data_IF_866206566900
#
_entry.id   IF_866206566900
#
_cell.length_a   1.000
_cell.length_b   1.000
_cell.length_c   1.000
_cell.angle_alpha   90.00
_cell.angle_beta   90.00
_cell.angle_gamma   90.00
#
_symmetry.space_group_name_H-M   'P 1'
#
loop_
_entity.id
_entity.type
_entity.pdbx_description
1 polymer ?
#
# COMPACT_ATOMS: atom_id res chain seq x y z
N UNK A 1 7.70 25.46 -15.14
CA UNK A 1 6.71 23.91 -14.95
C UNK A 1 8.05 23.11 -14.58
N UNK A 2 7.94 22.65 -13.17
CA UNK A 2 8.26 21.29 -12.71
C UNK A 2 8.09 20.29 -13.44
N UNK A 3 8.90 19.38 -13.66
CA UNK A 3 8.79 18.46 -14.47
C UNK A 3 7.94 17.22 -13.53
N UNK A 4 6.99 16.76 -14.04
CA UNK A 4 6.56 15.65 -13.34
C UNK A 4 7.63 14.51 -12.83
N UNK A 5 7.53 14.45 -11.69
CA UNK A 5 8.64 13.07 -11.00
C UNK A 5 7.88 12.09 -11.51
N UNK A 6 9.31 11.59 -11.75
CA UNK A 6 9.17 9.78 -12.34
C UNK A 6 9.43 9.52 -11.09
N UNK A 7 8.33 8.37 -10.32
CA UNK A 7 8.83 7.31 -9.73
C UNK A 7 9.71 6.34 -10.08
N UNK A 8 11.15 6.17 -8.96
CA UNK A 8 11.75 5.13 -9.10
C UNK A 8 12.00 4.10 -8.51
N UNK A 9 11.11 2.78 -9.69
CA UNK A 9 11.01 1.61 -8.73
C UNK A 9 12.62 1.12 -9.04
N UNK A 10 12.51 0.46 -7.40
CA UNK A 10 13.93 -0.35 -7.16
C UNK A 10 14.07 -1.77 -7.29
N UNK A 11 13.85 -2.15 -8.35
CA UNK A 11 14.09 -3.88 -8.20
C UNK A 11 14.42 -4.17 -7.32
N UNK A 12 13.94 -5.11 -6.94
CA UNK A 12 15.01 -5.80 -6.07
C UNK A 12 15.62 -7.13 -6.91
N UNK A 13 16.73 -7.44 -6.92
CA UNK A 13 17.34 -8.08 -7.63
C UNK A 13 16.60 -9.40 -8.38
N UNK A 14 16.17 -9.00 -9.65
CA UNK A 14 16.05 -10.02 -10.91
C UNK A 14 17.05 -9.94 -10.98
N UNK A 15 17.83 -11.76 -10.59
CA UNK A 15 18.94 -12.07 -11.18
C UNK A 15 19.17 -11.31 -12.96
N UNK A 16 20.10 -11.04 -13.24
CA UNK A 16 20.21 -10.29 -14.53
C UNK A 16 19.39 -9.29 -15.40
N UNK A 17 18.53 -8.68 -14.45
CA UNK A 17 18.17 -7.25 -15.15
C UNK A 17 19.13 -6.13 -14.84
N UNK A 18 19.40 -5.44 -15.81
CA UNK A 18 20.01 -4.36 -15.51
C UNK A 18 19.04 -3.16 -14.31
N UNK A 19 19.98 -2.44 -13.73
CA UNK A 19 19.22 -1.57 -12.77
C UNK A 19 18.81 -0.31 -13.47
N UNK A 20 19.60 0.07 -14.34
CA UNK A 20 18.80 1.11 -15.26
C UNK A 20 17.74 1.08 -15.97
N UNK A 21 17.16 0.25 -16.63
CA UNK A 21 16.38 -0.55 -16.91
C UNK A 21 14.92 -0.07 -16.40
N UNK A 22 13.97 0.86 -17.14
CA UNK A 22 13.21 1.59 -16.69
C UNK A 22 11.74 0.54 -16.21
N UNK A 23 10.97 0.87 -15.29
CA UNK A 23 10.34 -0.32 -14.41
C UNK A 23 9.36 -0.26 -15.24
N UNK A 24 8.97 0.60 -16.43
CA UNK A 24 8.01 0.56 -17.74
C UNK A 24 8.58 -0.23 -18.46
N UNK A 25 9.54 -1.18 -18.59
CA UNK A 25 9.94 -1.67 -19.98
C UNK A 25 9.90 -3.50 -18.86
N UNK A 26 9.81 -3.43 -17.57
CA UNK A 26 10.01 -5.07 -16.98
C UNK A 26 9.41 -5.75 -17.36
N UNK A 27 8.81 -6.79 -18.02
CA UNK A 27 7.79 -7.49 -18.59
C UNK A 27 7.23 -7.89 -17.22
N UNK A 28 8.08 -8.63 -16.10
CA UNK A 28 7.69 -9.22 -15.18
C UNK A 28 6.81 -8.33 -14.36
N UNK A 29 7.50 -7.30 -13.58
CA UNK A 29 6.99 -6.12 -13.18
C UNK A 29 5.29 -6.00 -13.45
N UNK A 30 5.23 -5.99 -15.19
CA UNK A 30 4.12 -5.66 -15.93
C UNK A 30 2.90 -6.60 -15.27
N UNK A 31 3.59 -7.89 -15.63
CA UNK A 31 2.49 -9.06 -15.30
C UNK A 31 2.14 -8.62 -13.91
N UNK A 32 3.22 -8.91 -13.31
CA UNK A 32 2.56 -8.69 -11.48
C UNK A 32 1.77 -7.73 -11.37
N UNK A 33 1.55 -6.56 -11.96
CA UNK A 33 0.51 -5.34 -11.95
C UNK A 33 -0.62 -5.46 -12.37
N UNK A 34 -0.43 -6.24 -13.76
CA UNK A 34 -2.10 -6.91 -14.81
C UNK A 34 -2.60 -7.90 -13.36
N UNK A 35 -2.10 -8.98 -12.50
CA UNK A 35 -2.54 -9.52 -11.75
C UNK A 35 -3.28 -9.24 -10.03
N UNK A 36 -2.02 -8.57 -9.65
CA UNK A 36 -2.01 -7.97 -8.76
C UNK A 36 -2.44 -6.80 -8.26
N UNK A 37 -2.06 -5.22 -8.91
CA UNK A 37 -2.57 -4.12 -9.18
C UNK A 37 -1.28 -3.42 -8.34
N UNK A 38 -1.52 -2.52 -8.01
CA UNK A 38 -0.42 -1.05 -8.31
C UNK A 38 -0.38 0.05 -8.76
N UNK A 39 0.44 0.97 -8.67
CA UNK A 39 0.77 1.61 -9.76
C UNK A 39 1.53 1.08 -11.32
N UNK A 40 1.28 1.54 -12.03
CA UNK A 40 1.26 1.31 -13.55
C UNK A 40 2.33 2.71 -13.95
N UNK A 41 3.89 2.81 -13.89
CA UNK A 41 4.36 3.55 -13.94
C UNK A 41 4.41 4.27 -15.87
N UNK A 42 3.91 3.73 -16.38
CA UNK A 42 3.47 3.59 -18.19
C UNK A 42 2.11 4.30 -18.32
N UNK A 43 1.12 4.23 -17.30
CA UNK A 43 -0.08 5.09 -17.81
C UNK A 43 -0.32 6.22 -16.35
N UNK A 44 0.66 6.24 -15.30
CA UNK A 44 0.71 7.01 -13.46
C UNK A 44 -0.97 6.64 -13.31
N UNK A 45 -1.34 5.39 -13.39
CA UNK A 45 -2.49 4.80 -12.55
C UNK A 45 -2.25 4.00 -11.69
N UNK A 46 -3.03 4.43 -10.53
CA UNK A 46 -2.89 3.44 -9.22
C UNK A 46 -3.98 2.36 -9.53
N UNK A 47 -4.03 0.66 -9.40
CA UNK A 47 -4.82 -0.02 -9.49
C UNK A 47 -4.98 -1.04 -8.08
N UNK A 48 -5.84 -0.89 -7.09
CA UNK A 48 -6.01 -1.13 -5.98
C UNK A 48 -5.33 -2.63 -6.14
N UNK A 49 -4.59 -3.17 -4.71
CA UNK A 49 -4.16 -4.34 -5.03
C UNK A 49 -5.52 -5.75 -3.90
N UNK A 50 -4.63 -6.34 -5.18
CA UNK A 50 -5.84 -7.59 -4.96
C UNK A 50 -5.08 -9.29 -4.72
N UNK A 51 -6.14 -9.98 -4.16
CA UNK A 51 -5.67 -11.60 -4.97
C UNK A 51 -4.02 -11.47 -3.85
N UNK A 52 -3.89 -10.50 -2.65
CA UNK A 52 -3.17 -10.87 -2.21
C UNK A 52 -3.24 -11.95 -0.81
N UNK A 53 -2.24 -13.09 -0.80
CA UNK A 53 -2.09 -14.48 -0.04
C UNK A 53 -1.35 -14.62 0.46
N UNK A 54 -1.69 -15.63 1.40
CA UNK A 54 -0.62 -15.65 3.03
C UNK A 54 0.73 -16.09 2.43
N UNK A 55 0.93 -16.90 1.44
CA UNK A 55 1.95 -17.52 0.58
C UNK A 55 2.89 -15.77 0.04
N UNK A 56 3.05 -14.84 0.63
CA UNK A 56 3.90 -13.72 0.33
C UNK A 56 5.40 -14.12 0.89
N UNK A 57 6.23 -13.54 -0.55
CA UNK A 57 7.95 -13.36 -0.35
C UNK A 57 8.09 -12.21 -0.38
N UNK A 58 9.24 -12.23 0.13
CA UNK A 58 10.21 -10.78 0.28
C UNK A 58 9.75 -9.73 -0.77
N UNK A 59 10.09 -10.33 -1.84
CA UNK A 59 10.01 -9.95 -3.31
C UNK A 59 8.83 -9.03 -3.43
N UNK A 60 7.66 -9.73 -3.14
CA UNK A 60 6.50 -8.93 -3.21
C UNK A 60 5.98 -8.37 -2.62
N UNK A 61 6.04 -8.20 -0.81
CA UNK A 61 5.83 -7.28 -0.11
C UNK A 61 6.23 -5.71 -0.16
N UNK A 62 7.72 -6.10 -0.66
CA UNK A 62 8.61 -4.86 -1.28
C UNK A 62 8.06 -4.09 -2.38
N UNK A 63 7.59 -5.16 -3.53
CA UNK A 63 7.02 -4.67 -4.33
C UNK A 63 5.76 -3.65 -4.37
N UNK A 64 4.81 -4.19 -3.81
CA UNK A 64 3.97 -3.46 -3.16
C UNK A 64 4.33 -1.77 -2.25
N UNK A 65 5.29 -1.76 -1.25
CA UNK A 65 5.80 -0.80 -0.56
C UNK A 65 6.27 0.27 -1.91
N UNK A 66 6.56 -0.23 -2.74
CA UNK A 66 7.58 0.24 -3.92
C UNK A 66 6.37 1.15 -4.81
N UNK A 67 5.48 0.37 -4.94
CA UNK A 67 3.71 1.04 -5.88
C UNK A 67 3.00 1.68 -4.75
N UNK A 68 3.04 1.43 -3.31
CA UNK A 68 2.66 2.19 -2.91
C UNK A 68 2.96 4.13 -2.75
N UNK A 69 4.34 3.84 -2.36
CA UNK A 69 5.66 4.80 -2.44
C UNK A 69 5.51 5.64 -4.00
N UNK A 70 5.22 4.99 -5.44
CA UNK A 70 5.48 5.97 -6.26
C UNK A 70 3.81 6.03 -6.77
N UNK A 71 2.97 5.64 -6.08
CA UNK A 71 1.83 6.38 -6.17
C UNK A 71 1.76 7.36 -5.10
N UNK A 72 2.01 7.67 -3.89
CA UNK A 72 1.65 9.02 -3.32
C UNK A 72 3.21 9.84 -4.01
N UNK A 73 3.74 9.71 -4.15
CA UNK A 73 4.96 10.27 -4.96
C UNK A 73 4.21 11.30 -6.32
N UNK A 74 3.61 10.12 -6.93
CA UNK A 74 2.74 10.54 -7.94
C UNK A 74 1.61 11.58 -7.52
N UNK A 75 1.08 11.11 -6.19
CA UNK A 75 -0.08 12.58 -5.92
C UNK A 75 -1.51 11.76 -5.78
N UNK A 76 -1.35 10.52 -5.70
CA UNK A 76 -2.66 9.48 -5.57
C UNK A 76 -2.42 8.75 -4.35
N UNK A 77 -3.38 8.16 -3.57
CA UNK A 77 -4.03 8.22 -2.54
C UNK A 77 -3.95 9.47 -1.29
N UNK A 78 -5.15 8.95 -0.58
CA UNK A 78 -4.93 10.55 0.17
C UNK A 78 -5.63 10.10 1.76
N UNK A 79 -5.05 10.29 3.35
CA UNK A 79 -5.71 9.80 4.10
C UNK A 79 -7.15 9.64 4.43
N UNK A 80 -7.78 10.57 3.67
CA UNK A 80 -9.25 9.85 3.69
C UNK A 80 -9.82 8.63 2.63
N UNK A 81 -8.66 8.32 1.23
CA UNK A 81 -9.34 7.08 0.57
C UNK A 81 -8.36 6.28 0.79
N UNK A 82 -7.17 5.75 1.67
CA UNK A 82 -6.05 5.03 1.74
C UNK A 82 -6.49 3.63 1.55
N UNK A 83 -7.63 3.20 2.60
CA UNK A 83 -7.66 1.87 2.06
C UNK A 83 -8.61 1.51 1.34
N UNK A 84 -9.39 2.26 0.43
CA UNK A 84 -9.88 2.45 -0.71
C UNK A 84 -9.34 2.26 -2.30
N UNK A 85 -8.44 2.84 -2.06
CA UNK A 85 -7.54 3.69 -3.21
C UNK A 85 -6.52 2.25 -3.29
N UNK A 86 -5.53 1.45 -2.35
CA UNK A 86 -4.73 0.77 -2.21
C UNK A 86 -5.12 -0.63 -2.09
N UNK A 87 -6.37 -1.13 -1.57
CA UNK A 87 -6.69 -2.19 -1.40
C UNK A 87 -8.25 -2.63 -2.14
N UNK A 88 -8.41 -3.66 -3.17
CA UNK A 88 -9.44 -4.20 -3.26
C UNK A 88 -10.56 -4.89 -2.07
N UNK A 89 -9.98 -5.40 -1.33
CA UNK A 89 -10.77 -5.90 -0.41
C UNK A 89 -11.03 -6.03 1.16
N UNK A 90 -11.52 -6.45 2.18
CA UNK A 90 -11.14 -6.16 3.86
C UNK A 90 -10.28 -7.18 3.91
N UNK A 91 -9.72 -8.26 3.27
CA UNK A 91 -9.09 -9.61 3.54
C UNK A 91 -7.46 -9.04 2.79
N UNK A 92 -7.27 -8.04 1.51
CA UNK A 92 -6.23 -7.53 1.06
C UNK A 92 -5.44 -6.69 2.48
N UNK A 93 -6.48 -5.92 2.93
CA UNK A 93 -5.94 -5.27 3.88
C UNK A 93 -5.21 -5.77 4.90
N UNK A 94 -5.92 -7.03 5.62
CA UNK A 94 -4.94 -8.18 6.51
C UNK A 94 -4.28 -9.27 5.81
N UNK A 95 -4.22 -8.83 4.98
CA UNK A 95 -2.96 -10.14 4.53
C UNK A 95 -1.66 -8.96 4.24
N UNK A 96 -2.07 -7.67 3.76
CA UNK A 96 -0.65 -6.70 3.64
C UNK A 96 -0.36 -6.68 5.19
N UNK A 97 -0.71 -6.11 6.20
CA UNK A 97 -0.54 -6.10 7.32
C UNK A 97 0.28 -7.13 7.76
N UNK A 98 -0.21 -8.50 7.79
CA UNK A 98 -0.05 -9.59 8.06
C UNK A 98 1.85 -10.08 7.19
N UNK A 99 1.75 -9.80 6.32
CA UNK A 99 2.65 -9.92 5.18
C UNK A 99 4.04 -8.83 5.77
N UNK A 100 3.64 -7.57 6.47
CA UNK A 100 4.09 -6.24 6.85
C UNK A 100 5.02 -7.06 8.32
N UNK A 101 4.60 -7.68 9.25
CA UNK A 101 5.29 -8.20 10.21
C UNK A 101 5.93 -9.25 10.12
N UNK A 102 5.57 -10.63 8.76
CA UNK A 102 6.55 -11.24 8.81
C UNK A 102 7.42 -10.99 8.25
N UNK A 103 7.58 -9.87 6.95
CA UNK A 103 8.96 -9.29 6.23
C UNK A 103 9.73 -8.78 7.39
N UNK A 104 9.19 -8.31 8.51
CA UNK A 104 10.44 -8.01 9.32
C UNK A 104 10.82 -8.84 10.30
N UNK A 105 10.30 -10.08 10.68
CA UNK A 105 10.93 -11.35 11.60
C UNK A 105 11.78 -11.88 10.62
N UNK A 106 12.54 -11.74 9.16
CA UNK A 106 13.53 -11.97 8.49
C UNK A 106 14.42 -10.95 8.40
N UNK A 107 14.81 -10.19 9.84
CA UNK A 107 15.93 -9.53 10.38
C UNK A 107 15.86 -7.83 9.71
N UNK A 108 14.98 -8.03 8.57
CA UNK A 108 14.97 -6.17 7.91
C UNK A 108 13.69 -5.57 9.43
N UNK A 109 14.96 -4.90 10.00
CA UNK A 109 14.16 -4.12 11.20
C UNK A 109 13.48 -2.71 10.87
N UNK A 110 14.46 -2.58 9.69
CA UNK A 110 14.21 -0.85 9.39
C UNK A 110 13.52 -0.59 7.89
N UNK A 111 12.26 0.09 8.36
CA UNK A 111 11.73 0.84 7.26
C UNK A 111 12.69 1.21 6.68
N UNK A 112 12.54 1.76 4.90
CA UNK A 112 13.81 2.47 4.72
C UNK A 112 12.76 3.85 4.40
N UNK A 113 13.62 4.96 4.26
CA UNK A 113 13.00 6.24 4.18
C UNK A 113 11.97 6.92 3.06
N UNK A 114 12.06 5.49 2.07
CA UNK A 114 10.69 5.88 0.75
C UNK A 114 9.66 5.88 1.35
N UNK A 115 9.13 4.47 1.86
CA UNK A 115 8.41 3.73 2.28
C UNK A 115 7.79 4.24 3.70
N UNK A 116 8.90 5.20 4.23
CA UNK A 116 8.18 5.34 5.77
C UNK A 116 7.60 7.04 5.67
N UNK A 117 7.72 7.97 4.47
CA UNK A 117 7.60 9.14 4.34
C UNK A 117 6.35 8.78 3.60
N UNK A 118 6.14 7.77 2.05
CA UNK A 118 5.15 7.13 1.76
C UNK A 118 3.63 7.32 2.37
N UNK A 119 4.27 6.02 3.54
CA UNK A 119 2.88 5.61 4.54
C UNK A 119 2.70 7.10 5.63
N UNK A 120 3.36 8.25 5.93
CA UNK A 120 2.96 9.09 6.64
C UNK A 120 1.93 9.86 6.10
N UNK A 121 2.46 9.91 4.76
CA UNK A 121 1.43 10.90 3.17
C UNK A 121 0.41 10.03 3.49
N UNK A 122 0.39 8.75 2.70
CA UNK A 122 -0.99 8.36 2.82
C UNK A 122 -1.63 8.25 3.61
N UNK A 123 -1.83 7.86 5.01
CA UNK A 123 -2.29 7.81 6.55
C UNK A 123 -3.10 8.96 7.01
N UNK A 124 -1.72 10.07 6.83
CA UNK A 124 -1.75 11.59 7.77
C UNK A 124 -1.43 10.59 8.98
N UNK A 125 -0.13 9.78 9.18
CA UNK A 125 0.24 9.54 10.74
C UNK A 125 1.03 10.21 11.16
N UNK A 126 1.23 9.46 12.47
CA UNK A 126 2.52 10.21 13.10
C UNK A 126 3.98 9.44 12.83
N UNK A 127 5.23 10.08 12.78
CA UNK A 127 6.80 8.76 12.87
C UNK A 127 6.20 7.81 13.34
N UNK A 128 6.12 7.82 14.92
CA UNK A 128 5.96 6.40 15.80
C UNK A 128 5.14 5.11 15.15
N UNK A 129 4.22 5.69 14.20
CA UNK A 129 3.30 4.36 12.95
C UNK A 129 3.85 4.15 12.45
N UNK A 130 5.30 4.52 11.60
CA UNK A 130 5.74 4.24 10.36
C UNK A 130 7.58 3.66 11.13
N UNK A 131 8.14 4.01 12.14
CA UNK A 131 9.52 3.61 11.99
C UNK A 131 10.00 2.39 11.99
N UNK A 132 9.22 1.27 12.01
CA UNK A 132 9.40 -0.01 11.69
C UNK A 132 8.33 -0.62 10.68
N UNK A 133 8.65 -1.84 9.92
CA UNK A 133 7.34 -2.47 9.19
C UNK A 133 6.25 -3.23 10.41
N UNK A 134 6.42 -3.66 11.93
CA UNK A 134 5.69 -4.25 12.46
C UNK A 134 4.52 -2.65 13.01
N UNK A 135 5.52 -1.51 12.98
CA UNK A 135 4.57 -0.34 13.72
C UNK A 135 3.77 -0.14 12.72
N UNK A 136 3.75 -0.09 11.14
CA UNK A 136 3.02 0.18 10.13
C UNK A 136 1.79 -1.13 9.90
N UNK A 137 2.35 -1.98 10.05
CA UNK A 137 1.05 -3.10 9.93
C UNK A 137 0.30 -3.37 11.37
N UNK A 138 0.56 -2.74 12.71
CA UNK A 138 -0.26 -2.30 13.56
C UNK A 138 -0.79 -1.18 13.44
N UNK A 139 -0.69 -0.31 12.70
CA UNK A 139 -1.20 1.02 12.56
C UNK A 139 -2.69 0.89 11.44
N UNK A 140 -1.85 0.11 10.52
CA UNK A 140 -2.94 -0.12 9.66
C UNK A 140 -3.66 -1.04 10.03
N UNK A 141 -3.90 -1.78 11.30
CA UNK A 141 -4.96 -2.46 11.64
C UNK A 141 -6.00 -1.79 12.50
N UNK A 142 -5.26 -0.59 13.03
CA UNK A 142 -5.88 0.61 13.81
C UNK A 142 -6.61 1.60 13.09
N UNK A 143 -6.19 2.19 11.96
CA UNK A 143 -6.68 2.90 11.17
C UNK A 143 -8.41 2.40 10.39
N UNK A 144 -7.70 1.01 10.31
CA UNK A 144 -9.07 0.14 9.15
C UNK A 144 -9.96 -0.16 9.79
N UNK A 145 -9.91 -0.77 11.20
CA UNK A 145 -10.89 -1.12 12.38
C UNK A 145 -11.48 0.43 12.11
N UNK A 146 -11.10 1.30 13.03
CA UNK A 146 -11.38 3.20 12.92
C UNK A 146 -12.78 3.47 11.68
N UNK A 147 -12.01 3.05 10.70
CA UNK A 147 -12.93 3.03 9.46
C UNK A 147 -13.88 2.13 9.28
N UNK A 148 -13.91 0.66 9.38
CA UNK A 148 -15.18 -0.23 10.20
C UNK A 148 -16.21 0.49 10.76
N UNK A 149 -15.49 0.68 12.08
CA UNK A 149 -16.75 1.53 12.91
C UNK A 149 -17.62 2.51 12.56
N UNK A 150 -16.67 3.22 12.19
CA UNK A 150 -17.06 4.98 11.47
C UNK A 150 -18.06 4.60 10.74
N UNK A 151 -18.09 3.28 9.52
CA UNK A 151 -19.43 2.91 8.36
C UNK A 151 -20.15 2.62 9.18
N UNK A 152 -20.41 1.57 10.46
CA UNK A 152 -21.09 1.11 10.57
C UNK A 152 -22.16 2.40 11.75
N UNK A 153 -21.45 3.66 12.51
CA UNK A 153 -22.25 3.92 12.75
C UNK A 153 -23.20 4.73 11.86
N UNK A 154 -22.27 5.17 10.14
CA UNK A 154 -23.15 5.72 9.52
C UNK A 154 -24.16 5.04 9.17
N UNK A 155 -24.02 3.64 9.16
CA UNK A 155 -25.27 2.37 8.52
C UNK A 155 -26.41 2.16 9.44
N UNK A 156 -26.41 2.69 10.59
CA UNK A 156 -27.46 2.68 11.95
C UNK A 156 -29.21 3.43 10.65
N UNK A 157 -30.03 2.92 10.41
CA UNK A 157 -30.88 3.46 10.10
C UNK A 157 -31.50 4.25 11.49
N UNK A 158 -31.69 5.42 12.05
CA UNK A 158 -32.78 6.27 12.00
C UNK A 158 -33.62 5.90 12.81
N UNK A 159 -34.31 4.95 13.17
CA UNK A 159 -35.81 4.52 13.25
C UNK A 159 -36.28 5.09 14.23
N UNK A 160 -36.78 6.46 13.52
CA UNK A 160 -37.75 7.48 14.25
C UNK A 160 -38.91 6.82 14.40
N UNK A 161 -38.89 6.61 16.28
CA UNK A 161 -40.40 6.13 16.35
C UNK A 161 -41.45 6.75 15.68
N UNK A 162 -42.21 6.50 15.08
CA UNK A 162 -43.55 7.10 15.30
C UNK A 162 -44.45 6.49 16.38
N UNK A 163 -44.65 7.40 16.70
CA UNK A 163 -45.55 7.29 17.96
C UNK A 163 -46.55 7.85 17.31
N UNK A 164 -48.45 6.77 17.25
CA UNK A 164 -49.26 6.92 16.92
C UNK A 164 -50.20 6.22 17.69
#
# INVERSE_FOLDING_TARGET
>A
MVAAYKPRFTPISYDGIDINTPAAELPEFLERIAERGGYDPRTGKLTPFKSISDDFDECMINQMLDSMTAAVEAGLGTPATFFKDFFTTEQDVQNFADALDDYSAEETFWVNDRHFNAFIHATNSSEENAVTYPAMAGHIRELFESEREKAKKTAKPTYKKNVN
#
